data_IF_638496175688
#
_entry.id   IF_638496175688
#
_cell.length_a   1.000
_cell.length_b   1.000
_cell.length_c   1.000
_cell.angle_alpha   90.00
_cell.angle_beta   90.00
_cell.angle_gamma   90.00
#
_symmetry.space_group_name_H-M   'P 1'
#
loop_
_entity.id
_entity.type
_entity.pdbx_description
1 polymer ?
#
# COMPACT_ATOMS: atom_id res chain seq x y z
N UNK A 1 10.30 3.68 8.20
CA UNK A 1 9.40 1.70 7.65
C UNK A 1 9.70 1.65 7.14
N UNK A 2 9.23 0.19 7.13
CA UNK A 2 10.12 -0.68 5.51
C UNK A 2 8.79 -1.18 5.07
N UNK A 3 9.01 -1.29 3.71
CA UNK A 3 7.56 -2.31 3.39
C UNK A 3 7.98 -3.82 3.07
N UNK A 4 7.46 -4.31 2.73
CA UNK A 4 7.77 -5.68 2.28
C UNK A 4 7.92 -5.46 0.65
N UNK A 5 8.40 -4.82 0.16
CA UNK A 5 8.07 -5.01 -1.48
C UNK A 5 8.72 -6.11 -2.38
N UNK A 6 10.28 -6.62 -1.91
CA UNK A 6 10.94 -7.73 -2.30
C UNK A 6 10.04 -9.40 -2.32
N UNK A 7 9.68 -8.82 -1.50
CA UNK A 7 8.53 -10.27 -0.75
C UNK A 7 6.66 -10.40 -1.55
N UNK A 8 6.47 -9.16 -1.62
CA UNK A 8 5.70 -9.51 -2.61
C UNK A 8 5.56 -9.51 -4.22
N UNK A 9 6.83 -8.71 -4.25
CA UNK A 9 7.76 -9.24 -5.99
C UNK A 9 7.75 -10.59 -6.14
N UNK A 10 8.77 -11.32 -5.13
CA UNK A 10 9.38 -12.53 -5.45
C UNK A 10 7.98 -13.69 -5.04
N UNK A 11 6.38 -13.02 -4.72
CA UNK A 11 5.23 -13.94 -4.27
C UNK A 11 4.64 -14.15 -5.35
N UNK A 12 5.01 -12.39 -6.49
CA UNK A 12 4.41 -12.74 -8.20
C UNK A 12 5.53 -13.36 -8.80
N UNK A 13 6.76 -13.92 -8.43
CA UNK A 13 7.22 -14.60 -9.39
C UNK A 13 8.21 -13.68 -10.23
N UNK A 14 8.65 -12.18 -9.86
CA UNK A 14 9.22 -11.37 -10.35
C UNK A 14 10.51 -11.28 -10.13
N UNK A 15 11.60 -11.01 -10.76
CA UNK A 15 12.75 -10.53 -10.68
C UNK A 15 12.90 -8.93 -10.30
N UNK A 16 13.80 -8.11 -10.20
CA UNK A 16 14.37 -6.88 -9.57
C UNK A 16 14.34 -6.20 -11.78
N UNK A 17 14.63 -6.73 -12.32
CA UNK A 17 14.91 -6.57 -13.62
C UNK A 17 13.39 -6.58 -14.42
N UNK A 18 12.69 -7.68 -14.57
CA UNK A 18 11.68 -7.31 -14.67
C UNK A 18 10.34 -6.61 -14.10
N UNK A 19 10.36 -5.88 -13.10
CA UNK A 19 9.50 -5.11 -12.40
C UNK A 19 9.96 -3.89 -12.66
N UNK A 20 11.36 -3.30 -12.81
CA UNK A 20 11.68 -1.96 -13.33
C UNK A 20 11.92 -2.39 -14.53
N UNK A 21 11.66 -2.73 -15.58
CA UNK A 21 11.07 -2.74 -16.86
C UNK A 21 9.59 -2.62 -17.35
N UNK A 22 8.84 -3.14 -16.09
CA UNK A 22 7.16 -2.92 -16.47
C UNK A 22 7.07 -1.79 -15.33
N UNK A 23 8.26 -1.02 -14.34
CA UNK A 23 7.57 0.47 -13.77
C UNK A 23 8.09 1.01 -14.83
N UNK A 24 8.61 1.04 -16.02
CA UNK A 24 9.92 1.95 -16.75
C UNK A 24 10.79 2.79 -15.78
N UNK A 25 11.68 1.99 -15.19
CA UNK A 25 12.65 2.77 -14.51
C UNK A 25 13.87 1.69 -14.47
N UNK A 26 15.08 2.17 -14.37
CA UNK A 26 16.34 1.35 -14.48
C UNK A 26 16.10 0.48 -12.65
N UNK A 27 17.19 -0.73 -13.37
CA UNK A 27 17.08 -1.44 -11.96
C UNK A 27 17.62 -1.13 -11.07
N UNK A 28 18.90 0.03 -11.01
CA UNK A 28 19.32 0.65 -9.51
C UNK A 28 18.05 1.56 -9.19
N UNK A 29 17.16 2.10 -9.93
CA UNK A 29 16.36 2.83 -9.62
C UNK A 29 14.76 2.18 -8.54
N UNK A 30 15.14 1.15 -9.44
CA UNK A 30 14.10 0.20 -8.14
C UNK A 30 14.31 -0.56 -7.06
N UNK A 31 16.28 -1.02 -7.53
CA UNK A 31 16.93 -1.42 -6.25
C UNK A 31 17.03 -0.37 -5.24
N UNK A 32 16.98 0.78 -5.65
CA UNK A 32 16.99 1.72 -3.49
C UNK A 32 15.51 1.88 -3.27
N UNK A 33 14.21 1.77 -4.33
CA UNK A 33 12.97 1.52 -4.21
C UNK A 33 12.55 0.95 -3.22
N UNK A 34 12.78 -0.44 -3.83
CA UNK A 34 13.14 -1.82 -2.77
C UNK A 34 13.89 -1.72 -1.25
N UNK A 35 14.51 -0.72 -1.42
CA UNK A 35 15.66 -1.10 -0.30
C UNK A 35 15.46 -0.08 0.67
N UNK A 36 14.59 0.59 0.32
CA UNK A 36 14.57 2.24 0.78
C UNK A 36 13.86 2.23 2.38
N UNK A 37 14.32 2.55 3.00
CA UNK A 37 14.15 2.44 5.34
C UNK A 37 13.24 3.68 5.58
N UNK A 38 13.16 5.00 5.21
CA UNK A 38 13.03 6.09 5.18
C UNK A 38 11.68 6.69 4.80
N UNK A 39 12.14 7.13 3.32
CA UNK A 39 11.10 8.06 2.01
C UNK A 39 10.32 7.07 1.62
N UNK A 40 9.20 7.10 1.24
CA UNK A 40 8.14 6.65 0.11
C UNK A 40 7.99 7.50 -1.01
N UNK A 41 8.54 7.28 -2.27
CA UNK A 41 7.87 7.91 -3.74
C UNK A 41 6.58 7.16 -3.58
N UNK A 42 5.42 8.08 -3.15
CA UNK A 42 4.21 7.41 -3.66
C UNK A 42 4.09 7.72 -5.21
N UNK A 43 4.77 7.97 -6.28
CA UNK A 43 4.05 7.75 -7.22
C UNK A 43 5.08 6.20 -7.79
N UNK A 44 6.23 5.62 -7.32
CA UNK A 44 6.76 5.01 -7.58
C UNK A 44 5.88 3.88 -7.20
N UNK A 45 5.50 3.79 -5.69
CA UNK A 45 4.40 3.24 -4.91
C UNK A 45 3.12 2.81 -5.91
N UNK A 46 2.32 3.70 -6.14
CA UNK A 46 1.30 3.20 -7.02
C UNK A 46 2.00 2.69 -8.21
N UNK A 47 3.16 2.87 -9.12
CA UNK A 47 3.49 2.02 -10.11
C UNK A 47 3.66 0.67 -9.74
N UNK A 48 4.25 0.47 -8.50
CA UNK A 48 4.67 -0.56 -8.10
C UNK A 48 3.91 -1.60 -7.75
N UNK A 49 1.87 -0.93 -7.57
CA UNK A 49 1.46 -1.36 -6.92
C UNK A 49 0.63 -1.83 -8.21
N UNK A 50 0.26 -1.23 -9.41
CA UNK A 50 0.11 -1.59 -10.52
C UNK A 50 0.58 -2.96 -11.36
N UNK A 51 1.90 -3.18 -11.43
CA UNK A 51 2.74 -3.80 -11.70
C UNK A 51 2.71 -5.19 -11.15
N UNK A 52 1.87 -5.31 -9.54
CA UNK A 52 2.16 -6.63 -9.00
C UNK A 52 0.55 -6.59 -9.27
N UNK A 53 -0.42 -5.77 -9.68
CA UNK A 53 -1.84 -6.04 -9.42
C UNK A 53 -2.54 -5.88 -8.07
N UNK A 54 -2.08 -4.82 -7.61
CA UNK A 54 -2.85 -4.57 -5.68
C UNK A 54 -2.73 -3.44 -5.64
N UNK A 55 -3.76 -2.79 -4.65
CA UNK A 55 -4.15 -1.68 -4.61
C UNK A 55 -2.66 -0.81 -3.61
N UNK A 56 -2.43 0.15 -3.18
CA UNK A 56 -1.15 0.96 -2.72
C UNK A 56 -1.69 0.95 -1.30
N UNK A 57 -2.96 0.49 -1.13
CA UNK A 57 -3.31 -0.03 0.43
C UNK A 57 -2.99 -1.36 0.82
N UNK A 58 -3.58 -2.01 0.10
CA UNK A 58 -3.18 -3.30 0.23
C UNK A 58 -1.63 -3.48 0.35
N UNK A 59 -0.44 -2.98 -0.54
CA UNK A 59 0.76 -2.91 -0.35
C UNK A 59 1.69 -2.64 0.70
N UNK A 60 0.59 -1.23 1.30
CA UNK A 60 1.45 -0.73 2.55
C UNK A 60 1.06 -1.52 3.46
N UNK A 61 -0.32 -2.47 3.57
CA UNK A 61 -0.71 -2.84 4.79
C UNK A 61 -0.22 -4.55 4.50
N UNK A 62 0.41 -5.31 3.74
CA UNK A 62 1.06 -6.38 3.57
C UNK A 62 1.66 -6.88 4.94
N UNK A 63 1.63 -8.10 5.22
CA UNK A 63 0.72 -8.87 4.81
C UNK A 63 -0.68 -8.83 5.49
N UNK A 64 -1.19 -7.97 6.40
CA UNK A 64 -2.31 -7.72 6.47
C UNK A 64 -3.29 -7.49 5.61
N UNK A 65 -4.51 -7.89 5.42
CA UNK A 65 -5.85 -7.91 4.57
C UNK A 65 -6.41 -6.78 5.01
N UNK A 66 -6.71 -6.41 3.97
CA UNK A 66 -8.01 -5.10 4.12
C UNK A 66 -9.15 -5.54 3.06
N UNK A 67 -10.53 -5.06 3.39
CA UNK A 67 -11.45 -5.25 2.92
C UNK A 67 -12.24 -3.87 2.18
N UNK A 68 -12.40 -3.97 0.82
CA UNK A 68 -13.07 -2.74 0.41
C UNK A 68 -14.37 -3.43 1.16
N UNK A 69 -15.00 -1.48 1.52
CA UNK A 69 -16.20 -1.49 1.85
C UNK A 69 -17.52 -1.72 0.73
N UNK A 70 -17.00 -1.24 -0.32
CA UNK A 70 -17.81 -2.10 -1.72
C UNK A 70 -17.99 -3.67 -1.75
N UNK A 71 -17.50 -4.55 -1.09
CA UNK A 71 -17.27 -5.86 -1.15
C UNK A 71 -17.85 -6.23 -0.02
N UNK A 72 -17.94 -5.84 1.23
CA UNK A 72 -18.74 -6.28 2.37
C UNK A 72 -20.42 -6.49 1.67
N UNK A 73 -20.73 -8.03 2.24
CA UNK A 73 -21.92 -8.31 1.86
C UNK A 73 -23.18 -7.41 2.35
N UNK A 74 -24.30 -7.18 1.97
CA UNK A 74 -25.35 -6.49 2.29
C UNK A 74 -25.96 -6.89 3.76
N UNK A 75 -25.79 -8.45 3.92
CA UNK A 75 -26.07 -8.67 5.07
C UNK A 75 -25.30 -8.06 6.47
N UNK A 76 -23.93 -7.99 6.12
CA UNK A 76 -22.86 -7.60 6.93
C UNK A 76 -23.36 -5.84 7.61
N UNK A 77 -23.81 -5.23 6.48
CA UNK A 77 -23.80 -3.57 6.45
C UNK A 77 -24.75 -3.29 7.82
N UNK A 78 -24.54 -2.91 8.96
CA UNK A 78 -25.34 -2.87 10.08
C UNK A 78 -26.16 -1.35 9.78
N UNK A 79 -25.26 -0.18 9.49
CA UNK A 79 -25.94 1.11 9.12
C UNK A 79 -25.52 1.62 7.94
N UNK A 80 -26.96 2.47 7.42
CA UNK A 80 -27.08 3.79 6.42
C UNK A 80 -27.30 4.29 6.79
N UNK A 81 -26.58 6.25 6.27
CA UNK A 81 -25.19 6.16 5.69
C UNK A 81 -23.56 5.92 6.43
N UNK A 82 -23.32 5.61 7.69
CA UNK A 82 -22.78 5.55 8.33
C UNK A 82 -21.37 4.66 8.58
N UNK A 83 -20.92 4.30 7.04
CA UNK A 83 -20.04 2.83 7.45
C UNK A 83 -18.86 3.03 7.92
N UNK A 84 -18.42 2.80 9.33
CA UNK A 84 -17.26 2.88 9.98
C UNK A 84 -16.63 1.45 9.51
N UNK A 85 -15.43 1.82 9.05
CA UNK A 85 -13.99 0.93 8.60
C UNK A 85 -13.15 0.95 9.90
N UNK A 86 -12.89 -0.39 10.12
CA UNK A 86 -11.44 0.07 11.03
C UNK A 86 -10.78 -1.11 10.73
N UNK A 87 -9.49 -0.44 10.20
CA UNK A 87 -8.16 -1.39 10.08
C UNK A 87 -7.35 -2.01 11.13
N UNK A 88 -6.69 -2.71 11.75
CA UNK A 88 -5.35 -2.93 12.57
C UNK A 88 -4.41 -2.40 11.66
N UNK A 89 -3.46 -1.41 12.01
CA UNK A 89 -2.57 -0.87 11.52
C UNK A 89 -1.46 -1.01 12.43
N UNK A 90 -0.20 -1.47 12.68
CA UNK A 90 0.53 -1.70 13.47
C UNK A 90 1.41 -0.45 13.25
N UNK A 91 1.80 0.63 14.22
CA UNK A 91 2.34 1.25 15.35
C UNK A 91 3.64 2.52 14.01
N UNK A 92 4.26 1.36 13.47
CA UNK A 92 5.43 1.94 12.55
C UNK A 92 4.45 2.37 10.59
N UNK A 93 3.42 2.00 10.72
CA UNK A 93 2.83 1.93 9.21
C UNK A 93 1.68 2.77 9.31
N UNK A 94 1.45 3.40 10.58
CA UNK A 94 -0.10 3.71 11.02
C UNK A 94 -0.01 5.09 9.93
N UNK A 95 0.94 5.85 10.41
CA UNK A 95 0.85 7.46 10.04
C UNK A 95 1.05 7.41 8.23
N UNK A 96 1.95 6.56 8.06
CA UNK A 96 2.58 6.70 6.52
C UNK A 96 0.97 6.15 5.70
N UNK A 97 0.07 4.75 5.98
CA UNK A 97 -0.96 5.08 5.45
C UNK A 97 -1.92 5.45 5.83
N UNK A 98 -2.06 6.39 6.78
CA UNK A 98 -3.13 7.06 6.94
C UNK A 98 -2.53 8.50 6.03
N UNK A 99 -1.60 8.82 5.85
CA UNK A 99 -1.33 10.07 4.94
C UNK A 99 -1.28 9.53 3.35
N UNK A 100 -1.21 8.52 3.47
CA UNK A 100 -1.38 8.42 1.99
C UNK A 100 -2.92 8.29 1.60
N UNK A 101 -3.95 7.78 2.37
CA UNK A 101 -5.16 7.65 2.50
C UNK A 101 -5.57 9.12 2.20
N UNK A 102 -5.56 9.66 3.15
CA UNK A 102 -6.24 11.13 3.37
C UNK A 102 -5.52 12.25 3.29
N UNK A 103 -3.98 11.90 2.96
CA UNK A 103 -3.21 13.66 2.61
C UNK A 103 -2.92 14.07 4.20
N UNK A 104 -1.73 14.49 4.30
CA UNK A 104 -1.06 15.19 5.54
C UNK A 104 -2.12 16.08 6.62
N UNK A 105 -2.50 16.81 5.88
CA UNK A 105 -3.23 17.60 6.29
C UNK A 105 -4.73 17.30 6.73
N UNK A 106 -5.42 16.18 6.49
CA UNK A 106 -6.41 15.47 6.78
C UNK A 106 -5.64 14.42 7.82
N UNK A 107 -4.93 14.12 8.21
CA UNK A 107 -4.49 13.34 9.37
C UNK A 107 -4.35 14.21 10.52
N UNK A 108 -3.85 15.53 10.06
CA UNK A 108 -4.36 15.89 11.99
C UNK A 108 -6.17 16.24 12.33
N UNK A 109 -6.65 15.80 11.75
CA UNK A 109 -8.46 15.65 12.04
C UNK A 109 -8.26 14.57 12.87
N UNK A 110 -7.85 13.65 12.29
CA UNK A 110 -7.67 12.29 13.39
C UNK A 110 -7.22 11.79 14.39
N UNK A 111 -6.41 12.84 14.99
CA UNK A 111 -5.76 12.74 16.37
C UNK A 111 -6.54 13.33 17.55
#
# INVERSE_FOLDING_TARGET
>A
MKLNIKELREKKQLSTYQVAKLMNITQSAYSRFENAKSKIDLARLESFANVIGMSVVDVLMYPDRYINVRDIPKEMKVYEPDVMIQFKVHGEKRDAILATILGEENLELLK
#
